data_IF_810762168782
#
_entry.id   IF_810762168782
#
_cell.length_a   1.000
_cell.length_b   1.000
_cell.length_c   1.000
_cell.angle_alpha   90.00
_cell.angle_beta   90.00
_cell.angle_gamma   90.00
#
_symmetry.space_group_name_H-M   'P 1'
#
loop_
_entity.id
_entity.type
_entity.pdbx_description
1 polymer ?
#
# COMPACT_ATOMS: atom_id res chain seq x y z
N UNK A 1 8.13 -35.27 -3.63
CA UNK A 1 8.51 -34.55 -2.10
C UNK A 1 7.61 -33.28 -2.28
N UNK A 2 6.68 -33.11 -1.53
CA UNK A 2 6.14 -31.81 -1.30
C UNK A 2 6.48 -30.87 -1.21
N UNK A 3 6.37 -29.51 -1.82
CA UNK A 3 7.19 -28.75 -1.60
C UNK A 3 6.93 -28.06 -0.01
N UNK A 4 8.00 -27.67 0.67
CA UNK A 4 7.19 -27.12 1.91
C UNK A 4 7.24 -25.32 1.60
N UNK A 5 7.09 -25.01 0.73
CA UNK A 5 6.12 -23.85 0.20
C UNK A 5 4.90 -22.84 0.91
N UNK A 6 4.98 -22.16 1.71
CA UNK A 6 3.73 -21.57 2.46
C UNK A 6 3.74 -20.05 1.68
N UNK A 7 2.96 -20.21 0.50
CA UNK A 7 2.61 -18.85 -0.17
C UNK A 7 2.40 -17.52 1.19
N UNK A 8 2.76 -16.79 0.75
CA UNK A 8 2.47 -15.15 1.54
C UNK A 8 1.20 -15.01 0.91
N UNK A 9 0.27 -14.34 1.93
CA UNK A 9 -1.19 -13.71 1.82
C UNK A 9 -0.64 -12.61 0.74
N UNK A 10 -1.59 -11.78 0.21
CA UNK A 10 -1.36 -10.32 -0.18
C UNK A 10 -0.78 -9.53 0.46
N UNK A 11 -1.62 -9.46 1.69
CA UNK A 11 -1.24 -8.77 3.00
C UNK A 11 0.25 -8.66 3.24
N UNK A 12 0.67 -9.99 3.34
CA UNK A 12 2.05 -10.06 3.80
C UNK A 12 3.08 -9.70 2.88
N UNK A 13 2.86 -10.15 2.02
CA UNK A 13 3.49 -9.33 0.51
C UNK A 13 3.49 -8.21 0.47
N UNK A 14 2.45 -6.82 0.63
CA UNK A 14 2.39 -5.67 0.80
C UNK A 14 3.47 -5.15 2.22
N UNK A 15 3.42 -5.68 3.50
CA UNK A 15 4.00 -5.34 4.23
C UNK A 15 6.00 -5.34 4.39
N UNK A 16 6.02 -6.47 3.01
CA UNK A 16 7.37 -7.03 2.82
C UNK A 16 7.77 -5.54 2.20
N UNK A 17 7.07 -5.11 1.00
CA UNK A 17 7.41 -4.31 0.34
C UNK A 17 7.77 -3.01 0.83
N UNK A 18 6.91 -2.77 1.92
CA UNK A 18 7.02 -1.24 2.37
C UNK A 18 8.57 -1.10 3.35
N UNK A 19 9.23 -2.44 3.24
CA UNK A 19 10.98 -2.45 3.85
C UNK A 19 11.55 -1.72 2.67
N UNK A 20 11.18 -2.07 1.79
CA UNK A 20 12.21 -1.25 0.71
C UNK A 20 11.62 0.16 0.35
N UNK A 21 11.05 1.02 0.86
CA UNK A 21 10.24 2.34 0.69
C UNK A 21 11.59 3.37 1.44
N UNK A 22 11.99 4.19 1.48
CA UNK A 22 12.73 4.84 1.95
C UNK A 22 12.04 6.49 2.47
N UNK A 23 12.35 7.06 3.44
CA UNK A 23 11.68 8.03 3.90
C UNK A 23 12.03 8.99 2.62
N UNK A 24 11.21 9.69 2.15
CA UNK A 24 11.18 11.00 1.60
C UNK A 24 11.12 10.36 -0.33
N UNK A 25 10.69 9.06 -0.35
CA UNK A 25 10.43 8.42 -1.46
C UNK A 25 8.55 8.87 -2.22
N UNK A 26 9.01 8.92 -3.56
CA UNK A 26 8.23 9.23 -4.47
C UNK A 26 7.36 7.56 -5.05
N UNK A 27 6.04 7.53 -4.60
CA UNK A 27 6.16 5.70 -5.10
C UNK A 27 4.47 5.73 -6.06
N UNK A 28 4.40 4.94 -6.85
CA UNK A 28 3.32 4.84 -7.93
C UNK A 28 3.02 3.44 -7.90
N UNK A 29 1.81 3.54 -7.08
CA UNK A 29 0.99 2.21 -6.61
C UNK A 29 -0.36 1.43 -7.69
N UNK A 30 -0.43 0.63 -8.42
CA UNK A 30 -0.64 0.40 -9.53
C UNK A 30 -2.18 0.02 -8.59
N UNK A 31 -3.40 0.37 -9.20
CA UNK A 31 -4.83 -0.88 -8.72
C UNK A 31 -4.75 -2.18 -8.42
N UNK A 32 -5.26 -2.36 -7.30
CA UNK A 32 -5.72 -3.53 -7.06
C UNK A 32 -4.72 -4.16 -5.97
N UNK A 33 -4.18 -5.06 -5.85
CA UNK A 33 -3.23 -5.75 -4.92
C UNK A 33 -1.48 -4.61 -4.83
N UNK A 34 -0.97 -3.65 -5.52
CA UNK A 34 -0.26 -2.71 -4.88
C UNK A 34 -0.85 -1.83 -4.09
N UNK A 35 -2.14 -1.46 -4.26
CA UNK A 35 -2.59 -0.56 -2.96
C UNK A 35 -2.24 -1.08 -1.33
N UNK A 36 -2.33 -1.85 -1.49
CA UNK A 36 -2.19 -2.89 0.06
C UNK A 36 -0.89 -2.27 0.72
N UNK A 37 0.20 -1.90 0.10
CA UNK A 37 1.22 -1.42 0.68
C UNK A 37 0.76 0.13 1.17
N UNK A 38 -0.17 0.84 0.59
CA UNK A 38 -0.51 1.98 1.54
C UNK A 38 -0.66 1.74 2.58
N UNK A 39 -1.68 0.34 3.21
CA UNK A 39 -1.99 0.64 4.66
C UNK A 39 -0.73 0.18 5.31
N UNK A 40 0.28 0.07 4.73
CA UNK A 40 1.48 -0.58 5.85
C UNK A 40 2.47 0.59 6.18
N UNK A 41 2.66 1.91 5.68
CA UNK A 41 3.15 2.68 5.28
C UNK A 41 3.34 2.87 7.10
N UNK A 42 4.58 3.39 7.55
CA UNK A 42 5.36 3.70 8.57
C UNK A 42 4.89 5.24 9.39
N UNK A 43 3.85 5.21 9.92
CA UNK A 43 3.88 6.78 10.75
C UNK A 43 5.15 7.60 10.61
N UNK A 44 5.68 8.75 10.20
CA UNK A 44 6.79 9.43 10.53
C UNK A 44 7.88 9.63 9.25
N UNK A 45 7.34 8.66 8.20
CA UNK A 45 8.28 9.43 6.96
C UNK A 45 7.25 10.03 5.85
N UNK A 46 7.91 10.67 5.11
CA UNK A 46 7.62 11.45 4.07
C UNK A 46 7.52 11.35 2.92
N UNK A 47 6.47 10.23 2.68
CA UNK A 47 6.41 9.31 1.17
C UNK A 47 4.77 9.53 0.52
N UNK A 48 5.41 10.13 -0.69
CA UNK A 48 4.28 10.64 -1.37
C UNK A 48 3.70 9.56 -2.57
N UNK A 49 2.55 9.49 -2.19
CA UNK A 49 1.60 8.42 -3.38
C UNK A 49 1.26 8.78 -4.30
N UNK A 50 1.60 8.44 -5.69
CA UNK A 50 1.03 8.92 -6.95
C UNK A 50 0.28 7.95 -7.73
N UNK A 51 -0.84 8.41 -8.57
CA UNK A 51 -1.54 7.46 -9.09
C UNK A 51 -1.29 8.01 -10.40
N UNK A 52 -1.02 6.26 -11.62
CA UNK A 52 -1.19 6.79 -13.12
C UNK A 52 -2.20 7.71 -13.46
N UNK A 53 -3.40 7.94 -13.15
CA UNK A 53 -4.56 8.98 -13.21
C UNK A 53 -4.44 10.46 -12.94
N UNK A 54 -3.12 10.56 -12.62
CA UNK A 54 -2.68 11.85 -11.97
C UNK A 54 -3.18 12.47 -10.66
N UNK A 55 -3.34 11.48 -9.74
CA UNK A 55 -3.52 11.94 -8.54
C UNK A 55 -2.76 11.88 -7.18
N UNK A 56 -2.38 12.87 -6.75
CA UNK A 56 -1.43 12.78 -5.93
C UNK A 56 -1.98 12.99 -4.46
N UNK A 57 -1.56 12.62 -3.49
CA UNK A 57 -2.06 12.41 -2.25
C UNK A 57 -2.86 11.02 -1.76
N UNK A 58 -2.98 10.12 -2.78
CA UNK A 58 -4.07 8.94 -1.35
C UNK A 58 -3.33 8.51 -0.07
N UNK A 59 -4.26 8.81 0.47
CA UNK A 59 -3.73 8.55 1.93
C UNK A 59 -4.21 6.82 2.13
N UNK A 60 -4.34 6.67 3.71
CA UNK A 60 -4.89 5.47 3.61
C UNK A 60 -6.09 5.34 3.41
N UNK A 61 -6.97 3.87 2.85
CA UNK A 61 -8.11 3.63 2.91
C UNK A 61 -8.91 4.30 4.07
N UNK A 62 -10.01 5.08 4.05
CA UNK A 62 -10.84 5.56 5.11
C UNK A 62 -11.78 4.49 5.26
N UNK A 63 -11.47 4.74 7.02
CA UNK A 63 -12.72 3.14 7.71
C UNK A 63 -13.68 4.16 8.60
N UNK A 64 -14.62 3.58 9.06
CA UNK A 64 -15.99 4.47 10.13
C UNK A 64 -16.48 4.97 8.92
N UNK A 65 -17.04 6.26 9.78
CA UNK A 65 -17.85 6.94 9.23
C UNK A 65 -17.28 8.05 8.49
N UNK A 66 -16.09 8.35 8.36
CA UNK A 66 -15.41 8.84 7.25
C UNK A 66 -14.95 8.07 6.41
N UNK A 67 -15.33 6.91 5.61
CA UNK A 67 -15.92 6.05 4.59
C UNK A 67 -16.85 6.77 3.75
N UNK A 68 -17.05 7.43 2.68
CA UNK A 68 -18.04 7.54 1.77
C UNK A 68 -18.33 6.26 0.96
N UNK A 69 -19.35 5.58 1.27
CA UNK A 69 -19.96 4.47 0.87
C UNK A 69 -20.01 4.53 -0.72
N UNK A 70 -20.43 5.82 -0.69
CA UNK A 70 -20.65 5.70 -3.00
C UNK A 70 -19.39 5.92 -3.48
N UNK A 71 -17.77 5.99 -3.08
CA UNK A 71 -16.67 6.20 -3.29
C UNK A 71 -16.11 5.01 -2.97
#
# INVERSE_FOLDING_TARGET
MKSTYTPRTPDEIAKRVVEDIHDGAYVNLGIGRPMLVSNHLPAGKDIILHSENGVLGMGAVATGPEADPDY
#
